data_IF_168030909900
#
_entry.id   IF_168030909900
#
_cell.length_a   1.000
_cell.length_b   1.000
_cell.length_c   1.000
_cell.angle_alpha   90.00
_cell.angle_beta   90.00
_cell.angle_gamma   90.00
#
_symmetry.space_group_name_H-M   'P 1'
#
loop_
_entity.id
_entity.type
_entity.pdbx_description
1 polymer ?
#
# COMPACT_ATOMS: atom_id res chain seq x y z
N UNK A 1 -2.88 20.26 -8.96
CA UNK A 1 -4.41 19.98 -8.89
C UNK A 1 -4.97 18.74 -8.21
N UNK A 2 -5.00 18.18 -9.21
CA UNK A 2 -5.93 16.65 -8.69
C UNK A 2 -5.15 15.47 -8.08
N UNK A 3 -3.62 15.40 -8.05
CA UNK A 3 -3.14 14.99 -7.51
C UNK A 3 -2.34 15.76 -5.69
N UNK A 4 -2.80 17.00 -5.70
CA UNK A 4 -2.79 17.50 -4.31
C UNK A 4 -4.37 17.28 -3.88
N UNK A 5 -5.53 17.64 -4.42
CA UNK A 5 -6.49 17.13 -3.91
C UNK A 5 -6.98 15.67 -3.50
N UNK A 6 -6.23 14.97 -4.19
CA UNK A 6 -6.50 13.19 -3.95
C UNK A 6 -5.46 13.66 -2.39
N UNK A 7 -4.11 14.43 -2.24
CA UNK A 7 -3.45 14.02 -0.97
C UNK A 7 -3.86 14.72 -0.16
N UNK A 8 -4.56 16.04 0.13
CA UNK A 8 -5.31 16.59 1.08
C UNK A 8 -6.64 15.55 1.20
N UNK A 9 -6.68 15.21 0.49
CA UNK A 9 -8.22 13.50 0.85
C UNK A 9 -7.69 12.67 1.51
N UNK A 10 -6.69 12.29 1.88
CA UNK A 10 -6.09 10.61 2.02
C UNK A 10 -6.85 9.91 3.08
N UNK A 11 -7.12 11.28 4.46
CA UNK A 11 -8.30 10.33 5.22
C UNK A 11 -9.83 10.40 5.10
N UNK A 12 -9.94 10.49 3.77
CA UNK A 12 -11.93 11.26 3.34
C UNK A 12 -11.84 10.41 2.85
N UNK A 13 -13.68 10.22 2.85
CA UNK A 13 -14.18 8.92 2.28
C UNK A 13 -13.81 9.23 0.32
N UNK A 14 -13.81 7.96 -0.02
CA UNK A 14 -13.70 7.84 -1.48
C UNK A 14 -14.59 9.28 -2.38
N UNK A 15 -15.88 9.20 -2.14
CA UNK A 15 -17.47 10.26 -1.82
C UNK A 15 -16.85 11.90 -2.14
N UNK A 16 -15.51 12.03 -0.96
CA UNK A 16 -15.24 13.50 -0.73
C UNK A 16 -14.84 13.69 -1.81
N UNK A 17 -13.52 13.16 -2.51
CA UNK A 17 -12.82 13.44 -3.97
C UNK A 17 -13.72 13.40 -5.03
N UNK A 18 -15.29 12.36 -5.04
CA UNK A 18 -15.93 12.50 -6.33
C UNK A 18 -16.86 13.87 -5.77
N UNK A 19 -17.12 14.23 -5.02
CA UNK A 19 -17.41 15.55 -4.67
C UNK A 19 -17.02 16.48 -4.96
N UNK A 20 -15.25 16.94 -5.09
CA UNK A 20 -14.59 18.15 -5.56
C UNK A 20 -14.65 17.64 -7.01
N UNK A 21 -14.42 16.23 -7.49
CA UNK A 21 -14.26 16.20 -8.92
C UNK A 21 -15.71 16.90 -9.25
N UNK A 22 -16.81 16.39 -9.55
CA UNK A 22 -17.98 17.07 -9.74
C UNK A 22 -18.42 18.49 -9.72
N UNK A 23 -17.28 19.46 -8.51
CA UNK A 23 -17.22 20.86 -8.39
C UNK A 23 -16.39 21.51 -9.09
N UNK A 24 -15.19 21.03 -9.56
CA UNK A 24 -14.11 21.66 -10.32
C UNK A 24 -14.70 21.80 -11.56
N UNK A 25 -15.41 21.41 -12.49
CA UNK A 25 -16.18 22.29 -14.06
C UNK A 25 -16.31 22.69 -13.68
N UNK A 26 -17.36 23.67 -12.78
CA UNK A 26 -17.72 25.15 -12.54
C UNK A 26 -16.68 26.20 -12.79
N UNK A 27 -15.62 25.94 -12.00
CA UNK A 27 -14.59 26.94 -11.47
C UNK A 27 -13.71 26.81 -13.23
N UNK A 28 -13.64 25.35 -13.50
CA UNK A 28 -12.18 24.99 -14.57
C UNK A 28 -13.37 23.81 -15.58
N UNK A 29 -14.24 24.79 -16.41
CA UNK A 29 -14.71 24.03 -17.57
C UNK A 29 -14.09 22.99 -18.51
N UNK A 30 -12.87 23.31 -18.99
CA UNK A 30 -11.94 22.64 -19.71
C UNK A 30 -11.29 21.43 -18.76
N UNK A 31 -10.72 22.06 -17.73
CA UNK A 31 -10.15 20.41 -17.07
C UNK A 31 -10.71 19.17 -16.89
N UNK A 32 -10.09 18.26 -17.64
CA UNK A 32 -10.43 16.89 -17.07
C UNK A 32 -9.89 16.20 -15.89
N UNK A 33 -10.47 16.62 -15.19
CA UNK A 33 -10.66 16.13 -13.33
C UNK A 33 -10.47 14.76 -13.43
N UNK A 34 -9.23 14.00 -13.18
CA UNK A 34 -8.81 12.00 -13.05
C UNK A 34 -10.22 11.59 -11.93
N UNK A 35 -10.61 10.07 -12.09
CA UNK A 35 -11.62 9.47 -11.29
C UNK A 35 -10.93 9.14 -9.88
N UNK A 36 -11.69 9.15 -8.82
CA UNK A 36 -10.38 8.52 -7.85
C UNK A 36 -9.55 7.16 -8.16
N UNK A 37 -10.03 6.52 -9.02
CA UNK A 37 -9.39 5.35 -9.75
C UNK A 37 -8.12 5.56 -10.26
N UNK A 38 -8.45 6.36 -11.41
CA UNK A 38 -7.52 7.12 -12.00
C UNK A 38 -6.29 7.84 -11.76
N UNK A 39 -6.91 8.74 -10.46
CA UNK A 39 -5.79 9.38 -9.59
C UNK A 39 -4.74 8.34 -9.05
N UNK A 40 -5.34 7.59 -8.55
CA UNK A 40 -4.57 6.46 -7.51
C UNK A 40 -4.19 5.93 -8.87
N UNK A 41 -4.37 5.02 -9.79
CA UNK A 41 -2.84 4.71 -10.56
C UNK A 41 -1.73 5.35 -10.94
N UNK A 42 -2.10 7.24 -11.68
CA UNK A 42 -1.38 7.90 -11.74
C UNK A 42 -0.19 7.95 -10.60
N UNK A 43 -0.46 7.89 -9.21
CA UNK A 43 0.28 8.64 -8.04
C UNK A 43 0.88 6.67 -7.91
N UNK A 44 0.59 5.80 -8.19
CA UNK A 44 1.23 4.63 -8.53
C UNK A 44 2.08 4.74 -9.40
N UNK A 45 2.12 4.57 -10.60
CA UNK A 45 2.87 5.10 -11.64
C UNK A 45 3.72 6.03 -11.43
N UNK A 46 3.66 7.31 -10.97
CA UNK A 46 4.75 8.13 -10.34
C UNK A 46 5.48 7.91 -9.06
N UNK A 47 5.23 7.14 -7.97
CA UNK A 47 5.51 6.61 -7.24
C UNK A 47 6.81 5.05 -7.36
N UNK A 48 6.22 4.70 -8.33
CA UNK A 48 6.86 3.19 -8.64
C UNK A 48 6.31 2.24 -7.36
N UNK A 49 5.42 2.82 -6.40
CA UNK A 49 4.93 1.49 -5.53
C UNK A 49 3.40 1.24 -5.87
N UNK A 50 3.27 -0.14 -6.09
CA UNK A 50 1.94 -0.55 -6.38
C UNK A 50 1.54 -1.81 -5.34
N UNK A 51 0.56 -1.75 -4.57
CA UNK A 51 0.19 -2.80 -4.30
C UNK A 51 -0.10 -4.25 -5.30
N UNK A 52 0.61 -5.15 -4.98
CA UNK A 52 0.22 -6.60 -4.80
C UNK A 52 -1.48 -7.16 -4.54
N UNK A 53 -2.60 -7.64 -5.57
CA UNK A 53 -3.19 -7.67 -4.48
C UNK A 53 -3.94 -9.00 -5.02
N UNK A 54 -3.99 -10.15 -4.04
CA UNK A 54 -4.62 -10.89 -3.88
C UNK A 54 -5.83 -11.30 -3.31
N UNK A 55 -6.48 -12.39 -3.55
CA UNK A 55 -7.61 -12.64 -3.02
C UNK A 55 -7.59 -12.99 -1.28
N UNK A 56 -8.56 -13.35 -0.35
CA UNK A 56 -8.75 -13.24 1.12
C UNK A 56 -9.71 -13.77 1.29
N UNK A 57 -9.82 -14.87 2.35
CA UNK A 57 -11.06 -15.58 3.06
C UNK A 57 -11.53 -14.55 4.00
N UNK A 58 -12.91 -14.61 3.33
CA UNK A 58 -13.93 -13.66 4.26
C UNK A 58 -14.01 -13.65 5.41
N UNK A 59 -13.90 -15.28 6.03
CA UNK A 59 -13.80 -15.29 7.69
C UNK A 59 -12.23 -15.32 8.43
N UNK A 60 -11.64 -15.04 7.75
CA UNK A 60 -10.49 -15.13 8.29
C UNK A 60 -8.95 -14.42 7.41
N UNK A 61 -8.19 -14.31 7.91
CA UNK A 61 -6.60 -13.49 7.35
C UNK A 61 -6.23 -13.75 6.17
N UNK A 62 -6.28 -15.41 5.91
CA UNK A 62 -5.79 -16.52 4.71
C UNK A 62 -5.77 -15.25 3.71
N UNK A 63 -4.47 -15.74 2.60
CA UNK A 63 -4.40 -14.68 1.73
C UNK A 63 -4.65 -16.33 0.72
N UNK A 64 -4.95 -16.36 -0.52
CA UNK A 64 -5.22 -17.25 -1.68
C UNK A 64 -3.49 -17.41 -2.67
N UNK A 65 -2.64 -16.92 -1.45
CA UNK A 65 -0.86 -17.08 -3.04
C UNK A 65 -0.50 -18.32 -2.42
N UNK A 66 0.57 -18.38 -3.88
CA UNK A 66 1.81 -19.49 -3.41
C UNK A 66 1.01 -20.87 -3.11
N UNK A 67 1.04 -21.96 -2.95
CA UNK A 67 0.77 -23.33 -2.92
C UNK A 67 -1.30 -23.10 -2.51
N UNK A 68 -1.57 -21.87 -1.38
CA UNK A 68 -3.06 -21.47 -1.94
C UNK A 68 -3.43 -21.22 -3.05
N UNK A 69 -2.90 -20.68 -4.23
CA UNK A 69 -3.27 -20.01 -5.33
C UNK A 69 -4.41 -20.76 -6.14
N UNK A 70 -4.23 -22.27 -5.90
CA UNK A 70 -5.39 -22.91 -6.38
C UNK A 70 -6.47 -23.54 -5.41
N UNK A 71 -6.54 -22.91 -4.55
CA UNK A 71 -7.65 -22.96 -3.79
C UNK A 71 -8.88 -22.40 -3.59
N UNK A 72 -10.20 -22.62 -3.90
CA UNK A 72 -11.42 -22.54 -4.14
C UNK A 72 -11.96 -21.93 -2.79
N UNK A 73 -11.42 -22.77 -1.51
CA UNK A 73 -12.19 -22.75 -0.08
C UNK A 73 -10.91 -22.16 0.85
N UNK A 74 -10.75 -21.48 1.62
CA UNK A 74 -9.92 -21.26 3.04
C UNK A 74 -9.37 -23.06 3.31
N UNK A 75 -8.21 -23.00 3.80
CA UNK A 75 -7.82 -24.44 4.16
C UNK A 75 -8.41 -24.40 5.89
N UNK A 76 -8.18 -23.50 6.47
CA UNK A 76 -8.79 -23.19 7.82
C UNK A 76 -10.54 -23.38 8.10
N UNK A 77 -11.06 -22.32 7.69
CA UNK A 77 -12.72 -22.22 8.12
C UNK A 77 -13.22 -22.73 6.63
N UNK A 78 -12.95 -23.45 5.56
CA UNK A 78 -13.62 -23.58 4.60
C UNK A 78 -14.33 -23.03 3.37
N UNK A 79 -14.71 -21.45 4.01
CA UNK A 79 -15.01 -20.64 3.20
C UNK A 79 -14.93 -20.71 1.80
N UNK A 80 -15.69 -20.24 1.18
CA UNK A 80 -15.40 -19.53 -0.27
C UNK A 80 -14.18 -18.77 -0.58
N UNK A 81 -13.81 -18.90 -1.08
CA UNK A 81 -12.71 -17.27 -1.66
C UNK A 81 -13.60 -16.87 -2.47
N UNK A 82 -14.94 -17.02 -3.31
CA UNK A 82 -15.73 -16.58 -4.24
C UNK A 82 -16.70 -16.11 -3.91
N UNK A 83 -17.26 -14.94 -4.32
CA UNK A 83 -18.96 -14.83 -4.12
C UNK A 83 -20.24 -15.43 -4.97
N UNK A 84 -20.31 -16.38 -3.95
CA UNK A 84 -21.54 -17.77 -4.49
C UNK A 84 -22.78 -16.99 -5.73
N UNK A 85 -23.14 -15.85 -5.26
CA UNK A 85 -24.23 -14.99 -5.75
C UNK A 85 -23.70 -14.53 -6.87
N UNK A 86 -22.68 -14.19 -7.27
CA UNK A 86 -22.27 -13.70 -8.51
C UNK A 86 -21.81 -14.76 -9.57
N UNK A 87 -21.06 -15.81 -8.83
CA UNK A 87 -21.17 -17.17 -9.66
C UNK A 87 -22.06 -18.00 -10.50
N UNK A 88 -23.02 -17.82 -9.78
CA UNK A 88 -24.42 -18.35 -10.09
C UNK A 88 -25.06 -17.72 -10.62
N UNK A 89 -24.98 -16.25 -10.78
CA UNK A 89 -25.63 -14.97 -11.71
C UNK A 89 -25.21 -15.32 -13.15
N UNK A 90 -23.62 -15.77 -13.02
CA UNK A 90 -23.05 -15.56 -14.50
C UNK A 90 -22.77 -17.32 -15.25
N UNK A 91 -23.70 -17.98 -14.98
CA UNK A 91 -23.45 -19.26 -14.57
C UNK A 91 -22.34 -20.19 -15.05
N UNK A 92 -21.79 -19.94 -13.47
CA UNK A 92 -20.57 -20.53 -13.09
C UNK A 92 -19.29 -19.67 -13.67
N UNK A 93 -19.40 -18.83 -14.22
CA UNK A 93 -18.37 -18.34 -15.46
C UNK A 93 -16.88 -17.15 -14.41
N UNK A 94 -17.70 -16.67 -13.81
CA UNK A 94 -16.89 -15.31 -12.65
C UNK A 94 -17.33 -15.64 -11.50
N UNK A 95 -15.30 -15.93 -11.00
CA UNK A 95 -14.99 -16.07 -9.63
C UNK A 95 -14.77 -14.79 -8.95
N UNK A 96 -15.90 -13.74 -8.64
CA UNK A 96 -14.97 -12.45 -7.73
C UNK A 96 -14.86 -12.92 -6.88
N UNK A 97 -14.27 -12.13 -6.23
CA UNK A 97 -12.96 -13.12 -4.66
C UNK A 97 -14.21 -11.76 -3.38
N UNK A 98 -14.51 -12.76 -2.69
CA UNK A 98 -15.46 -12.52 -1.81
C UNK A 98 -14.24 -11.25 -0.46
N UNK A 99 -13.14 -11.08 -0.27
CA UNK A 99 -11.88 -10.25 -0.09
C UNK A 99 -11.00 -9.82 -0.78
N UNK A 100 -10.39 -8.68 -1.05
CA UNK A 100 -8.68 -8.82 -1.53
C UNK A 100 -8.28 -8.26 -0.17
N UNK A 101 -6.51 -8.63 -0.02
CA UNK A 101 -5.70 -8.10 0.86
C UNK A 101 -4.82 -7.16 -0.25
N UNK A 102 -3.84 -6.34 -0.28
CA UNK A 102 -3.15 -5.42 -0.51
C UNK A 102 -1.96 -5.44 0.15
N UNK A 103 -1.31 -5.97 -0.53
CA UNK A 103 0.08 -6.34 0.10
C UNK A 103 1.12 -5.11 -0.79
N UNK A 104 1.57 -4.27 0.32
CA UNK A 104 2.09 -3.38 -0.24
C UNK A 104 3.94 -3.25 -0.82
N UNK A 105 4.72 -3.93 -1.53
CA UNK A 105 5.99 -4.58 -1.09
C UNK A 105 6.81 -3.45 -0.15
N UNK A 106 7.80 -3.88 0.45
CA UNK A 106 8.35 -2.56 0.86
C UNK A 106 9.89 -2.26 -0.32
N UNK A 107 10.17 -3.47 -0.98
CA UNK A 107 11.36 -3.39 -1.90
C UNK A 107 10.91 -1.93 -2.57
N UNK A 108 10.24 -2.05 -2.93
CA UNK A 108 9.56 -0.96 -4.37
C UNK A 108 9.61 0.52 -3.39
N UNK A 109 9.10 1.11 -1.86
CA UNK A 109 9.47 1.33 -1.41
C UNK A 109 11.04 2.17 -0.84
N UNK A 110 11.44 0.97 -0.18
CA UNK A 110 13.25 1.70 0.08
C UNK A 110 13.72 1.92 -1.48
N UNK A 111 13.46 1.27 -2.68
CA UNK A 111 13.87 1.82 -3.93
C UNK A 111 13.75 3.18 -4.10
N UNK A 112 12.78 4.07 -4.04
CA UNK A 112 12.02 5.35 -4.25
C UNK A 112 12.29 5.71 -2.88
N UNK A 113 13.20 5.25 -1.61
CA UNK A 113 13.44 6.41 -0.78
C UNK A 113 15.26 6.49 -1.09
N UNK A 114 15.86 5.12 -1.32
CA UNK A 114 17.20 5.35 -2.10
C UNK A 114 17.51 6.68 -3.10
N UNK A 115 16.43 6.67 -3.55
CA UNK A 115 16.64 7.92 -4.75
C UNK A 115 16.90 9.21 -4.78
N UNK A 116 16.55 9.73 -3.29
CA UNK A 116 16.38 11.13 -3.09
C UNK A 116 17.25 10.92 -2.07
N UNK A 117 18.64 11.77 -1.78
CA UNK A 117 20.06 12.06 -1.42
C UNK A 117 20.00 11.99 0.02
N UNK A 118 18.61 12.81 0.66
CA UNK A 118 18.68 13.28 1.91
C UNK A 118 17.79 11.96 2.61
N UNK A 119 16.87 11.22 2.17
CA UNK A 119 16.65 10.31 2.53
C UNK A 119 17.48 9.11 2.65
N UNK A 120 18.07 8.50 1.16
CA UNK A 120 18.79 7.74 0.86
C UNK A 120 20.31 7.95 2.37
N UNK A 121 20.94 9.02 2.44
CA UNK A 121 21.41 9.69 3.95
C UNK A 121 21.03 9.03 5.40
N UNK A 122 19.65 9.14 5.22
CA UNK A 122 18.55 8.58 6.72
C UNK A 122 18.77 7.53 6.76
N UNK A 123 19.09 6.33 5.51
CA UNK A 123 18.44 5.14 5.80
C UNK A 123 19.70 4.39 5.90
N UNK A 124 20.82 5.32 6.28
CA UNK A 124 22.15 5.08 6.59
C UNK A 124 22.23 5.26 8.06
N UNK A 125 21.29 5.73 8.99
CA UNK A 125 21.61 6.12 9.95
C UNK A 125 21.24 5.34 11.41
N UNK A 126 21.31 3.81 10.77
CA UNK A 126 21.77 2.79 11.74
C UNK A 126 23.02 2.04 11.72
N UNK A 127 23.22 2.41 10.72
CA UNK A 127 24.88 1.68 10.49
C UNK A 127 25.65 2.86 11.31
N UNK A 128 25.43 4.39 10.72
CA UNK A 128 26.27 5.29 11.26
C UNK A 128 26.06 5.16 12.75
N UNK A 129 25.45 5.19 13.48
CA UNK A 129 24.80 5.29 15.18
C UNK A 129 25.43 4.32 15.76
N UNK A 130 25.57 3.12 14.84
CA UNK A 130 26.08 1.71 15.47
C UNK A 130 27.44 1.76 15.71
N UNK A 131 27.91 2.49 14.77
CA UNK A 131 29.26 2.37 14.30
C UNK A 131 29.94 3.88 15.85
N UNK A 132 29.42 5.07 15.92
CA UNK A 132 29.43 5.26 16.76
C UNK A 132 29.59 4.71 18.20
N UNK A 133 28.42 4.13 18.49
CA UNK A 133 28.25 3.04 19.58
C UNK A 133 29.10 2.38 20.12
N UNK A 134 29.59 1.66 19.02
CA UNK A 134 31.04 0.78 19.19
C UNK A 134 32.75 1.69 19.31
N UNK A 135 32.68 2.77 18.67
CA UNK A 135 33.96 3.79 18.77
C UNK A 135 33.45 4.20 20.83
N UNK A 136 32.28 4.53 21.25
CA UNK A 136 32.10 5.13 22.15
C UNK A 136 32.43 4.28 23.21
N UNK A 137 32.06 2.54 23.09
CA UNK A 137 32.05 1.90 24.40
C UNK A 137 33.85 1.06 23.94
N UNK A 138 34.63 1.68 22.59
CA UNK A 138 36.20 0.81 22.87
C UNK A 138 36.66 2.46 23.66
N UNK A 139 36.33 3.31 24.02
CA UNK A 139 36.96 4.42 24.48
C UNK A 139 36.77 4.43 26.08
N UNK A 140 35.47 4.20 26.62
CA UNK A 140 35.40 4.11 27.90
C UNK A 140 34.96 2.69 28.48
N UNK A 141 35.70 1.55 28.26
CA UNK A 141 35.80 0.54 28.56
C UNK A 141 34.54 0.03 28.89
N UNK A 142 33.49 0.04 27.53
CA UNK A 142 32.56 -0.46 27.81
C UNK A 142 31.17 0.21 28.27
N UNK A 143 31.59 1.26 28.53
CA UNK A 143 30.50 2.24 28.82
C UNK A 143 29.87 3.11 28.18
N UNK A 144 28.60 2.91 28.33
CA UNK A 144 28.00 3.95 27.36
C UNK A 144 27.18 5.31 27.96
N UNK A 145 27.46 6.64 27.87
CA UNK A 145 26.99 7.44 28.45
C UNK A 145 25.85 7.85 28.15
N UNK A 146 25.18 7.30 26.86
CA UNK A 146 23.25 7.99 26.90
C UNK A 146 23.08 6.37 26.00
N UNK A 147 22.15 6.18 26.25
CA UNK A 147 21.27 5.10 25.68
C UNK A 147 19.94 5.47 25.09
N UNK A 148 19.63 5.69 23.62
CA UNK A 148 18.62 6.05 23.37
C UNK A 148 17.77 5.00 22.67
N UNK A 149 16.22 5.00 22.92
CA UNK A 149 15.55 3.89 22.20
C UNK A 149 14.85 4.74 20.71
#
# INVERSE_FOLDING_TARGET
LAIDTYLALEHSAVEAYNNVRKAVPRCYPDTDFPSHHKIKCIVAQMSGIESIVDDMCAEGCTAFTGDYALLDRCPHCHSYRYDHIKYEASNGKVKSPVKMFHTVPIGSQLQTLYQDPAAAANMCYRDEWTKRIFEELELTDGKLSIYDD
#
